data_IF_485147062563
#
_entry.id   IF_485147062563
#
_cell.length_a   1.000
_cell.length_b   1.000
_cell.length_c   1.000
_cell.angle_alpha   90.00
_cell.angle_beta   90.00
_cell.angle_gamma   90.00
#
_symmetry.space_group_name_H-M   'P 1'
#
loop_
_entity.id
_entity.type
_entity.pdbx_description
1 polymer ?
#
# COMPACT_ATOMS: atom_id res chain seq x y z
N UNK A 1 9.01 -6.94 -17.23
CA UNK A 1 10.46 -7.98 -17.59
C UNK A 1 9.62 -9.84 -16.96
N UNK A 2 8.19 -10.04 -17.09
CA UNK A 2 7.49 -10.83 -17.29
C UNK A 2 6.95 -12.22 -18.19
N UNK A 3 7.20 -11.79 -18.84
CA UNK A 3 6.33 -12.05 -20.64
C UNK A 3 7.19 -12.77 -21.20
N UNK A 4 8.08 -13.34 -21.26
CA UNK A 4 9.00 -14.19 -22.05
C UNK A 4 8.62 -15.75 -21.52
N UNK A 5 8.42 -16.12 -21.47
CA UNK A 5 8.66 -17.44 -20.79
C UNK A 5 7.37 -18.35 -21.13
N UNK A 6 7.21 -18.94 -21.23
CA UNK A 6 6.26 -20.63 -21.62
C UNK A 6 5.13 -20.53 -20.24
N UNK A 7 3.90 -20.84 -20.25
CA UNK A 7 2.87 -21.16 -19.30
C UNK A 7 3.31 -21.71 -18.23
N UNK A 8 3.91 -22.88 -18.85
CA UNK A 8 4.24 -24.18 -18.01
C UNK A 8 5.51 -23.93 -17.39
N UNK A 9 6.30 -23.29 -17.90
CA UNK A 9 7.48 -23.22 -17.23
C UNK A 9 7.26 -21.74 -15.75
N UNK A 10 5.72 -21.53 -15.73
CA UNK A 10 5.30 -20.49 -14.82
C UNK A 10 4.53 -21.42 -13.35
N UNK A 11 4.31 -22.62 -13.37
CA UNK A 11 3.77 -23.21 -12.80
C UNK A 11 4.63 -23.41 -11.29
N UNK A 12 4.45 -22.81 -10.28
CA UNK A 12 5.17 -23.03 -9.08
C UNK A 12 4.93 -24.51 -8.21
N UNK A 13 3.79 -25.13 -8.52
CA UNK A 13 3.46 -26.14 -7.55
C UNK A 13 3.40 -26.90 -8.99
N UNK A 14 3.90 -28.58 -7.81
CA UNK A 14 3.11 -29.96 -8.91
C UNK A 14 1.98 -30.12 -9.28
N UNK A 15 1.12 -29.86 -8.15
CA UNK A 15 -0.63 -29.87 -8.11
C UNK A 15 -1.03 -29.14 -9.33
N UNK A 16 -0.68 -28.08 -9.34
CA UNK A 16 -1.05 -27.30 -9.74
C UNK A 16 -0.79 -27.46 -11.29
N UNK A 17 0.34 -28.23 -11.52
CA UNK A 17 0.61 -28.71 -13.53
C UNK A 17 0.20 -29.81 -13.33
N UNK A 18 -0.39 -30.64 -12.27
CA UNK A 18 -0.72 -31.74 -12.58
C UNK A 18 -2.57 -31.98 -12.86
N UNK A 19 -3.19 -30.58 -12.06
CA UNK A 19 -4.81 -30.05 -12.53
C UNK A 19 -4.57 -29.11 -14.20
N UNK A 20 -3.61 -28.94 -14.63
CA UNK A 20 -3.49 -28.35 -16.07
C UNK A 20 -3.23 -29.53 -17.11
N UNK A 21 -2.75 -30.58 -16.81
CA UNK A 21 -2.66 -31.43 -17.62
C UNK A 21 -3.92 -32.32 -17.43
N UNK A 22 -4.04 -32.65 -16.35
CA UNK A 22 -5.10 -33.98 -16.56
C UNK A 22 -6.94 -33.34 -16.46
N UNK A 23 -6.75 -32.11 -16.09
CA UNK A 23 -8.33 -31.42 -16.24
C UNK A 23 -8.43 -30.62 -16.86
N UNK A 24 -8.96 -30.75 -18.41
CA UNK A 24 -9.57 -30.04 -19.08
C UNK A 24 -10.38 -28.85 -18.92
N UNK A 25 -11.19 -28.50 -18.32
CA UNK A 25 -11.87 -27.47 -17.68
C UNK A 25 -10.71 -26.37 -16.91
N UNK A 26 -9.76 -26.58 -15.89
CA UNK A 26 -8.87 -26.20 -15.59
C UNK A 26 -7.73 -25.69 -16.44
N UNK A 27 -7.49 -26.17 -17.81
CA UNK A 27 -6.71 -26.14 -19.11
C UNK A 27 -7.16 -24.77 -19.05
N UNK A 28 -8.87 -24.79 -19.61
CA UNK A 28 -9.48 -23.78 -20.54
C UNK A 28 -9.17 -22.44 -19.94
N UNK A 29 -9.56 -22.95 -18.22
CA UNK A 29 -9.88 -21.41 -17.87
C UNK A 29 -8.13 -20.68 -17.60
N UNK A 30 -6.98 -21.36 -17.17
CA UNK A 30 -5.71 -20.68 -17.07
C UNK A 30 -5.27 -20.39 -18.51
N UNK A 31 -5.78 -21.01 -19.44
CA UNK A 31 -5.26 -20.15 -20.97
C UNK A 31 -6.10 -18.97 -21.47
N UNK A 32 -7.04 -19.08 -20.57
CA UNK A 32 -8.21 -17.89 -20.57
C UNK A 32 -7.67 -16.58 -19.48
N UNK A 33 -6.97 -16.79 -18.65
CA UNK A 33 -6.19 -16.02 -17.27
C UNK A 33 -5.49 -15.49 -17.76
N UNK A 34 -4.45 -16.31 -18.34
CA UNK A 34 -3.45 -15.60 -18.82
C UNK A 34 -3.33 -14.92 -20.13
N UNK A 35 -4.24 -15.03 -21.08
CA UNK A 35 -4.79 -13.56 -21.89
C UNK A 35 -5.23 -12.44 -21.13
N UNK A 36 -5.85 -12.79 -20.09
CA UNK A 36 -6.19 -11.57 -19.53
C UNK A 36 -5.82 -10.81 -18.33
N UNK A 37 -4.36 -11.34 -17.83
CA UNK A 37 -3.20 -11.30 -17.06
C UNK A 37 -2.68 -9.48 -17.24
N UNK A 38 -2.81 -8.92 -16.44
CA UNK A 38 -1.83 -7.79 -16.68
C UNK A 38 -2.91 -6.59 -17.33
N UNK A 39 -4.20 -7.08 -17.33
CA UNK A 39 -5.16 -6.05 -17.80
C UNK A 39 -5.69 -5.43 -16.75
N UNK A 40 -6.46 -3.83 -16.92
CA UNK A 40 -6.59 -3.07 -15.76
C UNK A 40 -8.53 -3.58 -15.67
N UNK A 41 -8.88 -3.78 -14.56
CA UNK A 41 -9.74 -4.23 -13.93
C UNK A 41 -10.97 -2.86 -13.53
N UNK A 42 -10.15 -1.98 -12.62
CA UNK A 42 -11.27 -1.21 -12.57
C UNK A 42 -10.23 0.23 -12.05
N UNK A 43 -10.95 1.30 -11.90
CA UNK A 43 -10.34 2.49 -11.46
C UNK A 43 -10.04 2.16 -9.89
N UNK A 44 -8.91 2.69 -9.42
CA UNK A 44 -8.41 2.49 -8.18
C UNK A 44 -8.15 3.84 -7.43
N UNK A 45 -8.49 4.60 -6.56
CA UNK A 45 -7.53 5.64 -5.93
C UNK A 45 -6.30 5.11 -5.11
N UNK A 46 -5.20 5.76 -5.15
CA UNK A 46 -4.22 5.58 -4.28
C UNK A 46 -4.59 6.20 -2.72
N UNK A 47 -4.60 5.20 -2.12
CA UNK A 47 -4.99 5.87 -0.37
C UNK A 47 -4.59 6.95 0.00
N UNK A 48 -2.88 6.96 -0.12
CA UNK A 48 -2.12 7.90 0.33
C UNK A 48 -1.55 9.06 -0.46
N UNK A 49 -2.09 8.73 -2.05
CA UNK A 49 -0.66 9.97 -2.49
C UNK A 49 -2.17 11.28 -3.10
N UNK A 50 -1.34 12.16 -3.07
CA UNK A 50 -1.84 13.34 -2.88
C UNK A 50 -0.74 14.15 -4.15
N UNK A 51 -1.58 15.09 -5.16
CA UNK A 51 -0.93 15.59 -6.21
C UNK A 51 -1.25 17.21 -6.05
N UNK A 52 -0.17 17.79 -5.71
CA UNK A 52 0.12 18.85 -5.70
C UNK A 52 0.81 20.01 -6.74
N UNK A 53 0.40 20.69 -7.65
CA UNK A 53 0.09 21.58 -8.94
C UNK A 53 0.51 22.94 -8.49
N UNK A 54 1.08 23.82 -9.02
CA UNK A 54 1.45 25.29 -9.07
C UNK A 54 0.16 25.90 -9.59
N UNK A 55 0.08 24.96 -10.66
CA UNK A 55 -0.91 25.81 -11.32
C UNK A 55 -2.72 24.77 -12.11
N UNK A 56 -4.01 25.13 -11.90
CA UNK A 56 -4.92 24.54 -11.97
C UNK A 56 -4.58 22.97 -12.56
N UNK A 57 -5.10 21.97 -11.84
CA UNK A 57 -4.44 20.48 -12.56
C UNK A 57 -4.92 19.94 -13.86
N UNK A 58 -6.00 20.90 -13.95
CA UNK A 58 -7.01 20.66 -15.18
C UNK A 58 -5.89 21.50 -16.52
N UNK A 59 -4.89 21.91 -16.26
CA UNK A 59 -4.48 22.45 -17.48
C UNK A 59 -2.80 21.00 -17.55
N UNK A 60 -2.39 20.57 -16.98
CA UNK A 60 -1.71 19.37 -16.42
C UNK A 60 -2.51 17.73 -17.14
N UNK A 61 -3.79 17.73 -16.55
CA UNK A 61 -4.20 16.08 -16.23
C UNK A 61 -5.40 16.42 -16.14
N UNK A 62 -6.20 15.31 -16.90
CA UNK A 62 -8.17 15.03 -16.76
C UNK A 62 -7.94 14.80 -15.07
N UNK A 63 -9.08 15.14 -14.57
CA UNK A 63 -9.50 15.27 -13.56
C UNK A 63 -11.00 14.13 -13.43
N UNK A 64 -11.52 13.29 -12.18
CA UNK A 64 -12.72 12.60 -12.41
C UNK A 64 -12.83 12.50 -10.72
N UNK A 65 -13.93 12.21 -10.50
CA UNK A 65 -14.67 12.05 -9.13
C UNK A 65 -13.84 10.74 -8.80
N UNK A 66 -13.77 10.11 -7.29
CA UNK A 66 -13.11 8.92 -7.13
C UNK A 66 -14.29 8.21 -6.95
N UNK A 67 -14.01 7.07 -7.11
CA UNK A 67 -14.71 5.63 -7.45
C UNK A 67 -15.35 5.31 -6.05
N UNK A 68 -16.18 4.82 -6.26
CA UNK A 68 -16.80 4.35 -4.73
C UNK A 68 -17.10 5.93 -3.64
N UNK A 69 -17.35 5.05 -2.34
CA UNK A 69 -17.72 6.00 -1.36
C UNK A 69 -16.36 7.07 -0.66
N UNK A 70 -15.18 6.51 -1.77
CA UNK A 70 -14.46 8.35 -1.77
C UNK A 70 -14.83 9.05 -2.10
N UNK A 71 -15.07 10.10 -1.06
CA UNK A 71 -15.19 12.03 -1.54
C UNK A 71 -13.75 12.40 -1.88
N UNK A 72 -13.71 13.03 -3.30
CA UNK A 72 -12.47 13.54 -3.69
C UNK A 72 -12.66 13.66 -4.92
N UNK A 73 -11.79 14.36 -5.44
CA UNK A 73 -11.20 14.47 -7.10
C UNK A 73 -9.84 13.79 -7.26
N UNK A 74 -9.81 12.73 -8.22
CA UNK A 74 -8.82 11.75 -8.83
C UNK A 74 -8.23 12.61 -10.28
N UNK A 75 -6.73 12.02 -10.38
CA UNK A 75 -6.40 12.00 -11.49
C UNK A 75 -6.60 10.82 -12.48
N UNK A 76 -6.86 11.21 -13.67
CA UNK A 76 -7.21 10.06 -14.12
C UNK A 76 -5.80 9.07 -14.85
N UNK A 77 -4.70 9.80 -14.62
CA UNK A 77 -3.19 9.45 -14.92
C UNK A 77 -3.50 8.56 -13.64
N UNK A 78 -2.24 7.30 -13.78
CA UNK A 78 -1.67 6.47 -13.11
C UNK A 78 -0.16 7.33 -12.66
N UNK A 79 0.18 6.85 -11.27
CA UNK A 79 1.59 8.04 -10.47
C UNK A 79 2.31 7.90 -11.83
N UNK A 80 2.90 6.84 -12.73
CA UNK A 80 4.16 7.33 -13.19
C UNK A 80 3.80 8.38 -14.23
N UNK A 81 2.98 8.19 -15.22
CA UNK A 81 2.95 9.41 -15.83
C UNK A 81 2.25 11.03 -15.04
N UNK A 82 1.62 10.63 -13.93
CA UNK A 82 1.85 12.30 -13.46
C UNK A 82 3.30 12.47 -12.76
N UNK A 83 4.30 12.01 -12.71
CA UNK A 83 5.48 12.47 -12.24
C UNK A 83 6.60 12.69 -13.43
N UNK A 84 5.74 12.00 -14.46
CA UNK A 84 6.85 12.19 -15.97
C UNK A 84 6.09 13.69 -16.13
N UNK A 85 5.03 14.19 -16.17
CA UNK A 85 4.35 15.42 -16.30
C UNK A 85 5.05 16.77 -15.49
N UNK A 86 5.29 16.39 -14.78
CA UNK A 86 6.54 16.99 -13.77
C UNK A 86 5.68 17.68 -12.12
N UNK A 87 4.71 16.66 -12.09
CA UNK A 87 3.47 16.88 -10.99
C UNK A 87 3.90 16.42 -9.90
N UNK A 88 4.62 17.36 -8.41
CA UNK A 88 4.37 17.07 -7.38
C UNK A 88 3.59 15.62 -6.89
N UNK A 89 4.27 14.73 -6.40
CA UNK A 89 3.47 14.37 -5.54
C UNK A 89 3.85 14.19 -3.67
N UNK A 90 3.12 13.82 -3.24
CA UNK A 90 3.09 13.50 -1.59
C UNK A 90 2.46 12.71 -1.54
N UNK A 91 3.13 11.49 -0.51
CA UNK A 91 2.05 10.38 0.00
C UNK A 91 1.88 10.91 1.77
N UNK A 92 0.62 10.84 1.69
CA UNK A 92 0.07 10.98 3.71
C UNK A 92 -0.40 9.64 3.73
N UNK A 93 0.90 9.08 4.67
CA UNK A 93 0.21 8.03 5.27
C UNK A 93 -0.34 7.42 6.87
N UNK A 94 -1.40 6.80 6.28
CA UNK A 94 -2.43 6.66 7.38
C UNK A 94 -2.06 5.56 8.32
N UNK A 95 -0.65 5.40 9.22
CA UNK A 95 -0.08 4.43 10.02
C UNK A 95 -0.63 4.84 11.40
N UNK A 96 -1.13 3.17 11.65
CA UNK A 96 -1.94 2.92 12.74
C UNK A 96 -0.85 3.16 13.89
N UNK A 97 0.06 3.15 13.99
CA UNK A 97 1.32 3.31 15.04
C UNK A 97 1.36 4.77 15.72
N UNK A 98 1.29 6.00 14.67
CA UNK A 98 0.94 7.35 15.68
C UNK A 98 0.16 7.73 16.16
N UNK A 99 -1.41 7.38 15.85
CA UNK A 99 -2.25 7.12 16.63
C UNK A 99 -2.52 6.28 17.76
N UNK A 100 -1.85 5.24 17.66
CA UNK A 100 -1.50 4.47 19.43
C UNK A 100 -0.68 5.64 19.72
N UNK A 101 0.54 6.32 19.59
CA UNK A 101 1.41 6.38 19.95
C UNK A 101 0.53 8.10 21.08
N UNK A 102 0.19 8.63 19.97
CA UNK A 102 -0.25 9.99 20.48
C UNK A 102 -1.57 9.62 21.47
N UNK A 103 -2.35 8.56 21.60
CA UNK A 103 -3.15 8.10 22.47
C UNK A 103 -2.69 7.71 23.91
N UNK A 104 -2.07 6.62 23.66
CA UNK A 104 -0.34 6.66 24.59
C UNK A 104 -0.20 8.02 25.72
N UNK A 105 0.11 8.62 24.60
CA UNK A 105 0.29 10.09 25.34
C UNK A 105 -0.59 10.69 26.06
N UNK A 106 -1.84 10.52 25.37
CA UNK A 106 -2.71 11.63 26.00
C UNK A 106 -3.38 10.81 27.13
N UNK A 107 -3.50 9.53 27.27
CA UNK A 107 -3.63 8.97 28.54
C UNK A 107 -2.66 9.60 29.42
N UNK A 108 -1.23 9.09 29.31
CA UNK A 108 -0.19 9.89 30.26
C UNK A 108 -0.45 11.27 30.92
N UNK A 109 -1.05 11.69 29.63
CA UNK A 109 -0.79 13.50 30.48
C UNK A 109 -2.28 13.10 31.50
N UNK A 110 -2.96 12.81 31.06
CA UNK A 110 -4.31 12.55 31.96
C UNK A 110 -4.16 11.97 33.31
N UNK A 111 -3.12 10.83 33.58
CA UNK A 111 -2.93 10.15 34.74
C UNK A 111 -1.86 10.15 35.11
N UNK A 112 -0.77 10.50 34.69
CA UNK A 112 0.77 10.57 35.32
C UNK A 112 1.02 12.52 34.28
N UNK A 113 0.76 13.21 35.09
CA UNK A 113 0.97 14.76 34.59
C UNK A 113 2.15 15.10 34.84
N UNK A 114 3.15 14.51 35.37
CA UNK A 114 4.07 14.59 36.28
C UNK A 114 5.56 13.78 35.20
N UNK A 115 5.19 12.98 34.71
CA UNK A 115 5.96 12.43 33.39
C UNK A 115 5.85 13.37 32.26
N UNK A 116 6.59 13.72 31.44
CA UNK A 116 7.21 14.48 29.85
C UNK A 116 7.75 13.84 29.66
N UNK A 117 6.92 13.42 28.39
CA UNK A 117 7.80 12.32 26.80
C UNK A 117 8.11 13.21 26.10
N UNK A 118 9.98 13.50 25.71
CA UNK A 118 10.16 13.89 24.74
C UNK A 118 10.22 12.62 23.65
N UNK A 119 9.70 12.73 22.79
CA UNK A 119 9.21 11.31 21.63
C UNK A 119 11.11 11.46 20.85
N UNK A 120 11.38 12.51 20.28
CA UNK A 120 12.46 12.55 19.48
C UNK A 120 13.44 12.14 20.08
N UNK A 121 13.69 12.60 21.27
CA UNK A 121 14.89 12.36 22.28
C UNK A 121 14.93 11.30 22.85
N UNK A 122 14.26 9.92 23.18
CA UNK A 122 13.90 8.93 24.18
C UNK A 122 15.38 8.30 24.01
N UNK A 123 15.91 7.65 25.15
CA UNK A 123 17.11 7.27 25.40
C UNK A 123 17.36 5.43 24.60
N UNK A 124 18.26 5.29 23.84
CA UNK A 124 18.75 4.22 23.40
C UNK A 124 19.01 3.22 24.51
N UNK A 125 19.48 3.28 25.35
CA UNK A 125 19.89 2.27 26.05
C UNK A 125 19.38 2.08 26.95
N UNK A 126 17.78 2.40 27.09
CA UNK A 126 17.07 1.76 28.35
C UNK A 126 17.17 0.02 28.49
N UNK A 127 17.93 -0.50 29.08
CA UNK A 127 17.49 -2.07 29.71
C UNK A 127 15.87 -2.72 29.56
N UNK A 128 14.86 -1.96 29.76
CA UNK A 128 13.44 -2.03 30.03
C UNK A 128 12.74 -2.33 28.81
N UNK A 129 12.62 -1.29 27.51
CA UNK A 129 12.19 -1.81 26.31
C UNK A 129 12.90 -3.37 25.49
N UNK A 130 14.56 -3.38 25.82
CA UNK A 130 15.11 -4.44 25.17
C UNK A 130 14.68 -5.85 26.39
N UNK A 131 14.72 -5.84 27.41
CA UNK A 131 14.36 -6.82 28.13
C UNK A 131 13.08 -7.55 28.15
N UNK A 132 11.84 -6.45 27.69
CA UNK A 132 10.58 -6.74 27.24
C UNK A 132 10.73 -7.46 25.56
N UNK A 133 11.71 -6.90 24.76
CA UNK A 133 11.94 -7.51 23.51
C UNK A 133 12.70 -9.03 23.35
N UNK A 134 13.34 -9.36 24.96
CA UNK A 134 14.25 -10.67 24.60
C UNK A 134 13.08 -11.48 25.21
N UNK A 135 12.17 -11.27 25.73
CA UNK A 135 11.14 -12.23 26.00
C UNK A 135 9.93 -12.35 25.30
N UNK A 136 10.05 -12.12 24.14
CA UNK A 136 9.26 -12.13 22.68
C UNK A 136 7.79 -11.22 22.99
N UNK A 137 7.71 -10.40 23.80
CA UNK A 137 6.51 -9.59 23.97
C UNK A 137 5.86 -8.88 22.58
N UNK A 138 5.95 -9.02 22.12
CA UNK A 138 5.69 -7.94 20.68
C UNK A 138 4.57 -8.09 20.10
N UNK A 139 4.06 -8.44 20.35
CA UNK A 139 2.15 -8.36 19.93
C UNK A 139 1.72 -6.89 19.21
#
# INVERSE_FOLDING_TARGET
MWLKSSPLERLPHPEFSKLYKEDANAKEILDTAIKLEGTIRQVGTHACAVIISRDPLTEHTALQKAAGDLEGIVTQYSMKPCEELGLLKMDFLGLKNLSIIETTLGILRRTRPEVIVDLPNLPMDDAKPYELLKRGETT
#
